data_IF_235751549377
#
_entry.id   IF_235751549377
#
_cell.length_a   1.000
_cell.length_b   1.000
_cell.length_c   1.000
_cell.angle_alpha   90.00
_cell.angle_beta   90.00
_cell.angle_gamma   90.00
#
_symmetry.space_group_name_H-M   'P 1'
#
loop_
_entity.id
_entity.type
_entity.pdbx_description
1 polymer ?
#
# COMPACT_ATOMS: atom_id res chain seq x y z
N UNK A 1 15.13 30.22 -13.11
CA UNK A 1 13.46 30.03 -12.37
C UNK A 1 13.88 28.61 -13.29
N UNK A 2 13.56 27.66 -12.81
CA UNK A 2 13.48 26.62 -13.19
C UNK A 2 13.30 25.12 -12.20
N UNK A 3 12.82 23.57 -12.27
CA UNK A 3 11.23 23.81 -13.15
C UNK A 3 10.31 23.42 -12.45
N UNK A 4 9.19 23.22 -12.85
CA UNK A 4 8.69 22.20 -13.34
C UNK A 4 7.37 21.46 -12.45
N UNK A 5 5.75 21.37 -12.45
CA UNK A 5 4.46 20.82 -11.85
C UNK A 5 5.15 19.72 -11.12
N UNK A 6 5.17 19.75 -9.97
CA UNK A 6 5.62 18.17 -8.83
C UNK A 6 4.43 17.32 -9.73
N UNK A 7 4.77 16.36 -10.33
CA UNK A 7 4.16 15.60 -11.10
C UNK A 7 3.30 14.44 -9.42
N UNK A 8 2.32 14.79 -8.78
CA UNK A 8 2.44 13.50 -8.04
C UNK A 8 2.11 12.64 -8.98
N UNK A 9 2.89 11.75 -8.51
CA UNK A 9 3.29 10.30 -9.74
C UNK A 9 1.97 9.34 -8.97
N UNK A 10 0.89 9.26 -9.89
CA UNK A 10 -0.23 7.99 -9.17
C UNK A 10 0.37 6.56 -8.88
N UNK A 11 1.81 6.34 -9.40
CA UNK A 11 2.90 5.50 -8.66
C UNK A 11 3.55 5.16 -7.78
N UNK A 12 3.08 6.58 -6.68
CA UNK A 12 3.59 6.04 -5.29
C UNK A 12 2.44 5.86 -4.55
N UNK A 13 1.80 4.52 -5.21
CA UNK A 13 0.68 3.73 -4.57
C UNK A 13 1.01 2.19 -4.50
N UNK A 14 0.60 1.15 -3.34
CA UNK A 14 0.97 0.38 -3.07
C UNK A 14 -0.96 -0.52 -2.62
N UNK A 15 -0.81 -1.36 -2.99
CA UNK A 15 -1.99 -2.53 -2.34
C UNK A 15 -1.50 -3.52 -1.48
N UNK A 16 -1.59 -4.38 -0.31
CA UNK A 16 -1.44 -5.31 -0.33
C UNK A 16 -2.59 -5.70 0.45
N UNK A 17 -2.74 -7.10 0.27
CA UNK A 17 -3.79 -7.88 0.55
C UNK A 17 -3.53 -9.32 1.42
N UNK A 18 -5.05 -9.90 1.56
CA UNK A 18 -4.71 -11.30 2.21
C UNK A 18 -5.33 -12.39 1.64
N UNK A 19 -5.33 -12.19 0.03
CA UNK A 19 -6.46 -12.90 -1.04
C UNK A 19 -7.23 -13.22 -0.74
N UNK A 20 -8.02 -12.59 0.62
CA UNK A 20 -9.67 -13.05 0.54
C UNK A 20 -10.59 -11.90 1.18
N UNK A 21 -10.37 -11.12 1.95
CA UNK A 21 -11.19 -10.46 2.67
C UNK A 21 -10.92 -9.07 2.89
N UNK A 22 -9.47 -8.94 3.53
CA UNK A 22 -8.89 -7.73 3.71
C UNK A 22 -8.13 -7.34 2.67
N UNK A 23 -8.13 -6.07 2.37
CA UNK A 23 -7.43 -4.59 1.84
C UNK A 23 -6.61 -3.63 1.91
N UNK A 24 -4.89 -3.30 2.20
CA UNK A 24 -5.12 -2.16 2.52
C UNK A 24 -4.36 -1.34 1.57
N UNK A 25 -4.61 0.08 1.44
CA UNK A 25 -4.01 0.64 0.26
C UNK A 25 -2.83 1.50 0.96
N UNK A 26 -1.59 1.72 0.43
CA UNK A 26 -0.79 2.75 1.05
C UNK A 26 0.19 3.49 0.27
N UNK A 27 0.47 5.09 0.55
CA UNK A 27 0.44 5.78 -0.13
C UNK A 27 2.53 5.52 0.12
N UNK A 28 3.04 5.24 -0.99
CA UNK A 28 4.34 5.25 -0.90
C UNK A 28 5.26 6.88 -0.55
N UNK A 29 5.57 6.82 0.58
CA UNK A 29 6.50 8.80 0.99
C UNK A 29 7.48 9.13 -0.12
N UNK A 30 7.71 9.89 -1.21
CA UNK A 30 8.80 10.54 -2.66
C UNK A 30 10.13 10.61 -1.71
N UNK A 31 10.01 10.37 -0.26
CA UNK A 31 11.55 10.21 0.51
C UNK A 31 11.83 9.20 1.14
N UNK A 32 13.11 8.46 1.06
CA UNK A 32 13.54 7.43 2.27
C UNK A 32 13.10 7.73 3.15
N UNK A 33 13.62 8.60 3.96
CA UNK A 33 13.38 9.28 5.72
C UNK A 33 11.88 9.28 6.13
N UNK A 34 10.97 9.04 4.93
CA UNK A 34 9.33 8.68 5.62
C UNK A 34 9.04 7.81 5.60
N UNK A 35 7.55 7.54 6.04
CA UNK A 35 6.99 5.91 6.39
C UNK A 35 5.81 5.66 5.54
N UNK A 36 5.53 4.88 4.95
CA UNK A 36 3.99 4.37 3.80
C UNK A 36 2.76 5.04 4.63
N UNK A 37 2.20 5.63 4.27
CA UNK A 37 0.83 6.14 4.77
C UNK A 37 -0.12 5.14 4.74
N UNK A 38 -1.04 4.79 5.27
CA UNK A 38 -2.37 4.05 4.53
C UNK A 38 -3.30 4.91 4.71
N UNK A 39 -3.64 4.88 3.49
CA UNK A 39 -4.37 5.91 3.00
C UNK A 39 -6.11 4.85 2.50
N UNK A 40 -6.04 4.04 2.40
CA UNK A 40 -6.98 2.91 2.70
C UNK A 40 -7.59 1.18 3.35
N UNK A 41 -8.75 1.25 3.64
CA UNK A 41 -8.74 0.04 4.41
C UNK A 41 -9.78 -0.99 3.74
N UNK A 42 -10.02 -1.65 3.11
CA UNK A 42 -11.34 -2.50 2.98
C UNK A 42 -11.20 -3.75 3.66
N UNK A 43 -12.77 -4.04 3.94
CA UNK A 43 -13.18 -6.04 4.62
C UNK A 43 -13.95 -6.19 3.66
N UNK A 44 -14.43 -7.36 3.47
CA UNK A 44 -15.31 -8.14 2.72
C UNK A 44 -15.19 -8.87 1.52
N UNK A 45 -14.89 -9.72 0.99
CA UNK A 45 -14.61 -10.66 0.25
C UNK A 45 -14.86 -10.14 -1.32
N UNK A 46 -16.40 -9.18 -1.80
CA UNK A 46 -17.19 -8.72 -2.67
C UNK A 46 -16.04 -7.55 -2.94
N UNK A 47 -15.81 -6.57 -1.33
CA UNK A 47 -15.30 -5.42 -1.68
C UNK A 47 -14.06 -5.32 -1.84
N UNK A 48 -12.62 -6.26 -1.35
CA UNK A 48 -11.62 -6.97 -1.22
C UNK A 48 -11.41 -6.90 -3.24
N UNK A 49 -12.50 -7.75 -3.58
CA UNK A 49 -12.06 -8.35 -4.76
C UNK A 49 -12.37 -6.69 -6.03
N UNK A 50 -13.37 -6.58 -6.10
CA UNK A 50 -14.03 -4.85 -6.39
C UNK A 50 -12.25 -3.89 -6.44
N UNK A 51 -12.07 -4.11 -4.65
CA UNK A 51 -10.56 -3.14 -4.77
C UNK A 51 -9.66 -3.60 -5.27
N UNK A 52 -9.26 -5.00 -5.38
CA UNK A 52 -8.11 -5.16 -6.00
C UNK A 52 -8.23 -5.01 -7.70
N UNK A 53 -9.26 -5.43 -8.04
CA UNK A 53 -9.68 -4.58 -10.10
C UNK A 53 -8.96 -3.48 -9.96
N UNK A 54 -9.92 -2.56 -8.96
CA UNK A 54 -9.84 -1.10 -9.71
C UNK A 54 -8.24 -0.63 -9.24
N UNK A 55 -7.25 -1.15 -8.35
CA UNK A 55 -6.24 -1.38 -8.09
C UNK A 55 -5.25 -1.79 -8.93
N UNK A 56 -4.86 -2.89 -9.49
CA UNK A 56 -4.60 -3.39 -10.79
C UNK A 56 -4.86 -2.37 -12.09
N UNK A 57 -5.87 -1.50 -12.01
CA UNK A 57 -6.28 -0.67 -13.42
C UNK A 57 -5.65 0.65 -12.70
N UNK A 58 -5.15 1.08 -11.15
CA UNK A 58 -4.86 2.47 -11.17
C UNK A 58 -3.49 2.41 -10.52
N UNK A 59 -3.31 1.45 -9.97
CA UNK A 59 -2.25 1.18 -9.17
C UNK A 59 -0.95 -0.05 -9.62
N UNK A 60 0.28 0.47 -9.83
CA UNK A 60 1.39 -0.43 -10.39
C UNK A 60 1.51 -1.90 -9.75
N UNK A 61 1.02 -2.18 -8.28
CA UNK A 61 1.61 -3.28 -6.96
C UNK A 61 0.28 -3.92 -6.34
N UNK A 62 0.39 -4.78 -6.38
CA UNK A 62 -0.60 -5.46 -5.42
C UNK A 62 0.38 -6.85 -5.40
N UNK A 63 0.16 -6.53 -3.68
CA UNK A 63 1.24 -7.61 -2.84
C UNK A 63 0.13 -8.63 -2.47
N UNK A 64 0.57 -10.39 -2.36
CA UNK A 64 -0.54 -10.70 -1.19
C UNK A 64 0.49 -10.97 -0.48
N UNK A 65 0.00 -10.53 0.80
CA UNK A 65 0.64 -11.05 1.79
C UNK A 65 -0.10 -10.79 3.03
N UNK A 66 -1.48 -12.29 3.85
CA UNK A 66 -1.98 -12.14 4.58
C UNK A 66 -1.67 -11.95 5.86
N UNK A 67 -0.58 -12.10 6.45
CA UNK A 67 -0.46 -11.81 7.95
C UNK A 67 0.12 -9.99 8.25
N UNK A 68 1.11 -9.43 6.76
CA UNK A 68 1.04 -8.26 6.92
C UNK A 68 0.09 -7.55 6.83
N UNK A 69 -0.75 -7.67 5.49
CA UNK A 69 -2.29 -7.11 5.79
C UNK A 69 -3.13 -6.99 6.99
N UNK A 70 -3.32 -8.15 7.19
CA UNK A 70 -3.75 -8.40 9.08
C UNK A 70 -3.70 -7.41 9.83
N UNK A 71 -2.13 -7.36 10.00
CA UNK A 71 -1.61 -6.55 11.23
C UNK A 71 -1.62 -5.29 10.66
N UNK A 72 -1.67 -4.41 9.79
CA UNK A 72 -1.65 -3.16 9.26
C UNK A 72 -3.30 -2.94 9.38
N UNK A 73 -4.19 -3.51 9.05
CA UNK A 73 -5.45 -3.53 9.00
C UNK A 73 -5.90 -3.60 10.48
N UNK A 74 -5.24 -4.01 11.28
CA UNK A 74 -5.78 -4.17 12.69
C UNK A 74 -5.16 -2.86 13.53
N UNK A 75 -4.20 -2.88 13.22
CA UNK A 75 -3.08 -1.59 14.25
C UNK A 75 -2.89 -0.39 13.82
N UNK A 76 -2.80 -0.27 12.84
CA UNK A 76 -2.49 0.79 11.94
C UNK A 76 -3.96 1.45 11.67
N UNK A 77 -3.50 3.09 11.98
CA UNK A 77 -5.26 3.70 11.71
C UNK A 77 -5.09 4.27 10.52
N UNK A 78 -6.35 4.32 9.78
CA UNK A 78 -6.20 5.56 8.48
C UNK A 78 -5.44 6.65 8.80
N UNK A 79 -4.75 6.61 7.33
CA UNK A 79 -3.96 8.22 6.91
C UNK A 79 -3.04 8.07 8.72
N UNK A 80 -2.83 6.77 8.71
CA UNK A 80 -1.14 7.12 9.81
C UNK A 80 -0.30 6.31 9.29
N UNK A 81 0.85 6.47 9.15
CA UNK A 81 2.07 5.55 8.60
C UNK A 81 2.32 4.38 9.71
N UNK A 82 2.55 3.50 8.74
CA UNK A 82 3.08 2.42 9.26
C UNK A 82 4.06 2.32 10.38
N UNK A 83 4.88 1.16 11.02
CA UNK A 83 5.96 1.14 11.60
C UNK A 83 7.17 0.78 10.99
N UNK A 84 7.71 0.77 11.45
CA UNK A 84 9.56 0.74 10.36
C UNK A 84 9.72 -0.95 10.61
N UNK A 85 9.15 -1.50 11.66
CA UNK A 85 9.17 -2.98 11.19
C UNK A 85 8.09 -3.12 9.92
N UNK A 86 7.38 -2.64 9.74
CA UNK A 86 5.90 -2.93 8.46
C UNK A 86 6.57 -2.74 7.09
N UNK A 87 7.30 -1.13 7.52
CA UNK A 87 8.03 -0.68 6.02
C UNK A 87 9.26 -1.59 6.13
N UNK A 88 9.74 -2.01 7.36
CA UNK A 88 11.29 -3.10 6.38
C UNK A 88 10.38 -3.98 5.85
N UNK A 89 9.77 -4.52 5.87
CA UNK A 89 8.92 -6.15 5.61
C UNK A 89 8.83 -5.59 3.99
N UNK A 90 7.48 -4.39 3.68
CA UNK A 90 6.93 -3.58 2.37
C UNK A 90 8.61 -3.90 1.78
N UNK A 91 9.50 -3.27 2.52
CA UNK A 91 10.47 -2.96 1.50
C UNK A 91 11.09 -4.49 0.62
N UNK A 92 11.30 -5.23 1.71
CA UNK A 92 11.59 -6.79 1.17
C UNK A 92 11.12 -7.26 0.21
N UNK A 93 9.68 -7.13 0.42
CA UNK A 93 8.54 -7.76 -0.41
C UNK A 93 8.47 -7.08 -1.88
N UNK A 94 8.84 -5.82 -2.15
CA UNK A 94 8.97 -4.62 -2.92
C UNK A 94 10.37 -5.21 -3.85
N UNK A 95 11.75 -5.52 -3.20
CA UNK A 95 12.72 -6.01 -3.51
C UNK A 95 12.72 -7.53 -4.51
N UNK A 96 12.34 -8.11 -3.89
CA UNK A 96 12.06 -9.53 -4.04
C UNK A 96 11.55 -9.85 -5.88
N UNK A 97 11.55 -9.22 -6.63
CA UNK A 97 10.71 -9.29 -7.59
C UNK A 97 11.73 -8.61 -8.90
N UNK A 98 12.98 -9.57 -9.12
CA UNK A 98 14.22 -9.28 -10.01
C UNK A 98 13.62 -10.70 -11.18
#
# INVERSE_FOLDING_TARGET
MSPGPSSVTEDDRIVVSNGSDLAVALKLPSSTDSRPLIIAKVQGAKAVELFLENAERLYQRVYDQPTLTRVMYDTVPLLQSVSDEMQSELCRIGAGRR
#
